data_IF_936208206588
#
_entry.id   IF_936208206588
#
_cell.length_a   1.000
_cell.length_b   1.000
_cell.length_c   1.000
_cell.angle_alpha   90.00
_cell.angle_beta   90.00
_cell.angle_gamma   90.00
#
_symmetry.space_group_name_H-M   'P 1'
#
loop_
_entity.id
_entity.type
_entity.pdbx_description
1 polymer ?
#
# COMPACT_ATOMS: atom_id res chain seq x y z
N UNK A 1 -5.81 17.73 11.24
CA UNK A 1 -4.24 17.95 12.11
C UNK A 1 -3.80 18.54 12.76
N UNK A 2 -3.04 17.89 14.12
CA UNK A 2 -2.40 18.94 14.80
C UNK A 2 -1.69 20.35 14.25
N UNK A 3 -1.51 21.43 15.14
CA UNK A 3 -1.45 22.91 14.49
C UNK A 3 0.30 22.37 14.34
N UNK A 4 1.13 21.55 15.15
CA UNK A 4 2.45 20.74 15.34
C UNK A 4 2.80 20.15 14.39
N UNK A 5 2.02 19.71 13.48
CA UNK A 5 2.10 18.75 12.05
C UNK A 5 1.63 19.16 11.00
N UNK A 6 1.14 20.72 10.78
CA UNK A 6 0.66 21.79 9.75
C UNK A 6 1.98 21.77 9.00
N UNK A 7 2.73 21.96 9.14
CA UNK A 7 3.94 21.77 8.38
C UNK A 7 4.55 21.12 6.75
N UNK A 8 3.88 19.64 7.27
CA UNK A 8 3.77 18.67 6.38
C UNK A 8 2.53 18.53 5.09
N UNK A 9 1.63 19.87 5.22
CA UNK A 9 0.65 19.69 4.35
C UNK A 9 1.37 20.30 2.89
N UNK A 10 2.26 20.70 3.04
CA UNK A 10 2.85 21.88 1.68
C UNK A 10 4.57 20.32 1.59
N UNK A 11 4.44 19.70 1.53
CA UNK A 11 5.49 18.74 1.76
C UNK A 11 5.28 17.33 0.85
N UNK A 12 5.89 17.11 -0.31
CA UNK A 12 5.78 15.50 -0.94
C UNK A 12 5.89 14.76 0.16
N UNK A 13 4.70 13.77 0.17
CA UNK A 13 4.83 12.84 1.46
C UNK A 13 4.64 11.54 0.62
N UNK A 14 5.44 10.23 0.62
CA UNK A 14 5.53 9.52 0.23
C UNK A 14 5.26 8.23 1.34
N UNK A 15 5.13 7.08 1.36
CA UNK A 15 3.86 5.98 2.00
C UNK A 15 4.80 5.02 1.35
N UNK A 16 5.34 4.04 2.46
CA UNK A 16 5.84 2.65 1.88
C UNK A 16 5.90 1.98 3.29
N UNK A 17 5.52 0.73 3.09
CA UNK A 17 4.95 -0.43 4.02
C UNK A 17 4.38 -1.39 2.68
N UNK A 18 4.52 -2.74 3.69
CA UNK A 18 4.25 -3.52 3.39
C UNK A 18 2.72 -3.89 2.25
N UNK A 19 2.91 -4.69 1.28
CA UNK A 19 1.59 -4.31 0.31
C UNK A 19 0.74 -5.90 0.88
N UNK A 20 0.17 -5.16 2.12
CA UNK A 20 -0.92 -5.85 2.14
C UNK A 20 -1.91 -5.44 3.24
N UNK A 21 -3.04 -5.79 4.09
CA UNK A 21 -4.40 -5.33 4.25
C UNK A 21 -4.42 -4.20 5.40
N UNK A 22 -2.70 -4.63 6.29
CA UNK A 22 -2.65 -3.17 7.01
C UNK A 22 -1.92 -2.21 6.64
N UNK A 23 -1.14 -2.38 5.99
CA UNK A 23 -0.43 -1.26 4.70
C UNK A 23 -1.66 -0.42 4.40
N UNK A 24 -2.43 -1.03 3.67
CA UNK A 24 -3.67 0.02 2.90
C UNK A 24 -4.43 0.19 3.82
N UNK A 25 -4.89 -0.64 4.84
CA UNK A 25 -5.39 0.64 5.81
C UNK A 25 -4.74 1.13 6.80
N UNK A 26 -3.46 1.17 7.09
CA UNK A 26 -2.28 2.66 7.27
C UNK A 26 -2.50 3.51 6.30
N UNK A 27 -2.17 3.54 5.12
CA UNK A 27 -2.31 4.46 4.16
C UNK A 27 -3.78 5.51 4.42
N UNK A 28 -4.53 4.22 4.09
CA UNK A 28 -6.32 4.99 3.81
C UNK A 28 -6.55 5.56 5.23
N UNK A 29 -5.94 5.63 6.30
CA UNK A 29 -5.75 6.33 7.72
C UNK A 29 -5.02 7.70 7.03
N UNK A 30 -3.63 7.24 7.25
CA UNK A 30 -2.54 8.39 6.56
C UNK A 30 -3.75 9.52 5.94
N UNK A 31 -4.51 9.41 4.46
CA UNK A 31 -4.94 9.93 3.72
C UNK A 31 -6.01 10.93 4.48
N UNK A 32 -6.65 10.16 5.11
CA UNK A 32 -7.48 11.53 6.75
C UNK A 32 -6.92 12.40 6.66
N UNK A 33 -5.54 12.61 7.27
CA UNK A 33 -4.62 13.45 7.80
C UNK A 33 -4.28 14.47 6.52
N UNK A 34 -3.50 13.60 5.21
CA UNK A 34 -2.18 14.00 4.96
C UNK A 34 -3.12 13.06 2.91
N UNK A 35 -4.14 14.10 2.80
CA UNK A 35 -4.84 13.54 1.28
C UNK A 35 -4.24 13.41 0.43
N UNK A 36 -2.44 14.37 0.14
CA UNK A 36 -1.77 14.32 -1.12
C UNK A 36 -0.94 13.44 -0.97
N UNK A 37 -0.93 12.05 0.38
CA UNK A 37 -0.11 11.35 0.45
C UNK A 37 0.34 10.02 -0.66
N UNK A 38 0.92 9.74 -1.07
CA UNK A 38 1.43 9.12 -2.46
C UNK A 38 1.74 8.02 -1.98
N UNK A 39 1.31 6.32 -2.13
CA UNK A 39 1.58 5.36 -1.94
C UNK A 39 2.82 4.63 -2.80
N UNK A 40 4.06 4.12 -2.27
CA UNK A 40 4.81 4.02 -3.65
C UNK A 40 4.80 1.87 -3.52
N UNK A 41 4.69 1.31 -4.65
CA UNK A 41 4.26 0.09 -4.77
C UNK A 41 3.34 -0.78 -4.29
N UNK A 42 2.32 0.13 -4.12
CA UNK A 42 0.88 -0.42 -4.01
C UNK A 42 0.24 -0.06 -4.78
N UNK A 43 -0.03 -0.93 -6.30
CA UNK A 43 -0.86 -1.03 -7.08
C UNK A 43 -0.96 -2.42 -7.61
N UNK A 44 -1.89 -2.95 -8.50
CA UNK A 44 -1.81 -4.14 -8.71
C UNK A 44 -0.96 -4.72 -9.48
N UNK A 45 -0.32 -3.75 -10.31
CA UNK A 45 0.62 -4.18 -10.63
C UNK A 45 2.19 -4.81 -10.00
N UNK A 46 2.03 -4.32 -9.37
CA UNK A 46 2.94 -4.73 -8.28
C UNK A 46 2.73 -5.54 -7.75
N UNK A 47 1.46 -5.89 -7.24
CA UNK A 47 0.95 -7.22 -6.78
C UNK A 47 0.49 -8.34 -7.93
N UNK A 48 0.88 -8.53 -8.81
CA UNK A 48 0.82 -9.48 -9.84
C UNK A 48 2.20 -9.41 -10.08
N UNK A 49 3.01 -8.95 -10.61
CA UNK A 49 4.69 -9.07 -10.66
C UNK A 49 4.96 -9.70 -9.73
N UNK A 50 4.58 -9.52 -8.37
CA UNK A 50 5.47 -10.09 -7.37
C UNK A 50 4.51 -11.15 -6.40
N UNK A 51 3.76 -11.44 -7.24
CA UNK A 51 2.54 -12.89 -6.54
C UNK A 51 2.94 -13.60 -6.11
N UNK A 52 4.17 -14.30 -6.86
CA UNK A 52 5.44 -15.26 -6.56
C UNK A 52 6.28 -15.60 -5.14
N UNK A 53 6.20 -14.03 -4.74
CA UNK A 53 6.26 -13.30 -3.07
C UNK A 53 5.95 -13.19 -2.52
N UNK A 54 4.71 -13.71 -2.18
CA UNK A 54 3.10 -13.36 -1.41
C UNK A 54 2.84 -14.45 -0.35
N UNK A 55 2.96 -14.06 0.60
CA UNK A 55 2.44 -15.13 2.08
C UNK A 55 0.88 -14.97 2.55
N UNK A 56 0.89 -15.92 3.08
CA UNK A 56 -0.45 -15.78 3.66
C UNK A 56 -0.36 -14.80 5.10
N UNK A 57 -0.83 -13.97 5.01
CA UNK A 57 -1.65 -12.95 6.15
C UNK A 57 -1.63 -13.49 7.58
N UNK A 58 -1.67 -13.85 8.63
CA UNK A 58 -2.01 -14.56 9.68
C UNK A 58 -3.01 -13.85 10.48
N UNK A 59 -3.49 -12.53 9.87
CA UNK A 59 -4.92 -12.04 10.74
C UNK A 59 -4.73 -10.83 9.78
N UNK A 60 -5.64 -11.06 8.53
CA UNK A 60 -6.23 -9.96 7.64
C UNK A 60 -7.05 -9.29 8.61
N UNK A 61 -6.73 -7.61 8.50
CA UNK A 61 -7.80 -6.82 8.14
C UNK A 61 -9.03 -6.64 7.62
N UNK A 62 -9.70 -6.48 7.54
CA UNK A 62 -11.06 -6.69 7.36
C UNK A 62 -12.05 -4.88 7.03
N UNK A 63 -11.00 -4.07 7.14
CA UNK A 63 -11.29 -2.67 6.67
C UNK A 63 -12.24 -2.60 5.43
N UNK A 64 -13.03 -1.65 5.27
CA UNK A 64 -13.61 -0.79 3.99
C UNK A 64 -12.69 0.23 3.47
N UNK A 65 -12.10 -0.11 2.65
CA UNK A 65 -11.50 1.30 2.00
C UNK A 65 -12.23 2.41 1.65
N UNK A 66 -11.87 3.81 1.68
CA UNK A 66 -12.44 4.59 1.31
C UNK A 66 -11.81 6.50 1.09
N UNK A 67 -10.20 6.29 0.99
CA UNK A 67 -9.37 6.50 0.56
C UNK A 67 -8.29 6.13 -0.15
N UNK A 68 -8.56 5.01 -0.72
CA UNK A 68 -7.87 3.96 -1.70
C UNK A 68 -8.24 5.09 -3.30
N UNK A 69 -7.09 4.92 -3.63
CA UNK A 69 -7.32 4.99 -5.00
C UNK A 69 -7.34 3.70 -5.75
N UNK A 70 -8.16 3.93 -7.22
CA UNK A 70 -8.71 2.60 -7.87
C UNK A 70 -7.33 1.48 -7.48
N UNK A 71 -6.42 1.87 -8.12
CA UNK A 71 -4.98 0.95 -8.43
C UNK A 71 -4.85 0.33 -6.99
N UNK A 72 -4.75 0.96 -5.79
CA UNK A 72 -4.90 0.60 -4.35
C UNK A 72 -5.59 -0.72 -4.43
N UNK A 73 -6.91 -0.12 -4.38
CA UNK A 73 -7.79 -0.83 -3.97
C UNK A 73 -7.88 -1.91 -4.70
N UNK A 74 -7.80 -2.22 -6.04
CA UNK A 74 -7.82 -3.26 -7.08
C UNK A 74 -6.30 -4.33 -6.68
N UNK A 75 -5.77 -3.67 -6.23
CA UNK A 75 -4.29 -4.54 -5.11
C UNK A 75 -4.91 -5.39 -4.27
N UNK A 76 -5.92 -4.48 -3.21
CA UNK A 76 -6.24 -5.12 -2.19
C UNK A 76 -7.24 -6.17 -2.45
N UNK A 77 -8.28 -5.93 -3.19
CA UNK A 77 -9.00 -7.24 -3.86
C UNK A 77 -8.37 -8.61 -4.36
N UNK A 78 -7.41 -7.95 -5.04
CA UNK A 78 -6.83 -8.82 -6.08
C UNK A 78 -5.82 -9.98 -4.60
N UNK A 79 -5.37 -9.17 -3.59
CA UNK A 79 -4.92 -10.20 -2.05
C UNK A 79 -5.67 -10.96 -1.81
N UNK A 80 -7.02 -10.02 -1.61
CA UNK A 80 -7.82 -10.77 -0.90
C UNK A 80 -8.41 -11.90 -1.24
N UNK A 81 -8.70 -12.27 -2.85
CA UNK A 81 -9.22 -13.43 -3.74
C UNK A 81 -8.40 -14.19 -3.96
N UNK A 82 -6.59 -14.07 -3.84
CA UNK A 82 -5.67 -15.24 -4.09
C UNK A 82 -5.18 -15.72 -2.87
N UNK A 83 -5.79 -15.64 -1.97
CA UNK A 83 -5.71 -16.00 -0.66
C UNK A 83 -6.67 -16.80 -0.05
N UNK A 84 -6.30 -18.27 0.66
CA UNK A 84 -6.84 -18.81 1.29
C UNK A 84 -7.47 -18.60 2.87
N UNK A 85 -6.33 -18.00 3.50
CA UNK A 85 -6.28 -17.12 4.64
C UNK A 85 -7.08 -15.72 4.83
N UNK A 86 -7.17 -15.34 3.77
CA UNK A 86 -8.12 -14.10 3.76
C UNK A 86 -7.77 -12.69 2.82
N UNK A 87 -6.52 -12.59 3.40
CA UNK A 87 -5.26 -11.72 2.14
C UNK A 87 -4.03 -11.99 2.33
N UNK A 88 -3.44 -12.11 1.23
CA UNK A 88 -2.10 -12.46 1.09
C UNK A 88 -1.27 -10.54 0.89
N UNK A 89 -0.10 -10.84 1.66
CA UNK A 89 0.92 -9.82 1.91
C UNK A 89 2.06 -10.18 0.84
N UNK A 90 3.00 -9.22 0.20
CA UNK A 90 3.93 -8.86 -0.32
C UNK A 90 5.00 -8.00 0.26
N UNK A 91 6.02 -8.62 0.98
CA UNK A 91 6.87 -7.79 1.82
C UNK A 91 7.49 -6.50 0.83
N UNK A 92 7.89 -5.54 1.20
CA UNK A 92 8.33 -4.81 0.05
C UNK A 92 9.87 -4.87 0.43
N UNK A 93 10.48 -5.79 1.13
CA UNK A 93 11.75 -5.57 1.37
C UNK A 93 12.19 -6.77 0.29
N UNK A 94 11.41 -7.63 -0.09
CA UNK A 94 11.35 -8.54 -1.39
C UNK A 94 11.13 -8.38 -2.18
N UNK A 95 10.95 -6.79 -2.53
CA UNK A 95 10.34 -6.58 -4.06
C UNK A 95 11.59 -6.22 -5.27
N UNK A 96 11.62 -6.93 -6.29
CA UNK A 96 13.39 -6.52 -6.95
C UNK A 96 13.79 -5.22 -6.95
N UNK A 97 15.05 -5.12 -6.65
CA UNK A 97 15.61 -3.39 -6.13
C UNK A 97 15.50 -2.79 -7.36
N UNK A 98 15.75 -3.61 -8.70
CA UNK A 98 15.69 -2.56 -9.59
C UNK A 98 14.32 -2.16 -9.97
N UNK A 99 13.14 -3.30 -10.04
CA UNK A 99 11.85 -2.39 -10.02
C UNK A 99 11.42 -1.55 -9.00
N UNK A 100 11.54 -1.78 -7.68
CA UNK A 100 11.32 -0.44 -6.91
C UNK A 100 12.23 0.74 -7.13
N UNK A 101 13.16 0.62 -8.07
CA UNK A 101 14.03 1.98 -8.02
C UNK A 101 13.32 2.70 -9.45
N UNK A 102 12.96 1.61 -10.05
CA UNK A 102 12.34 2.50 -11.54
C UNK A 102 11.18 3.08 -11.06
N UNK A 103 10.28 2.21 -10.04
CA UNK A 103 9.10 2.78 -9.97
C UNK A 103 9.18 4.49 -8.76
N UNK A 104 10.05 4.61 -8.37
CA UNK A 104 10.85 5.16 -7.41
C UNK A 104 10.84 6.86 -8.38
N UNK A 105 11.67 6.43 -9.65
CA UNK A 105 11.74 8.04 -9.87
C UNK A 105 11.01 9.09 -10.30
N UNK A 106 9.80 8.14 -10.71
CA UNK A 106 8.74 9.35 -10.98
C UNK A 106 7.62 9.40 -9.96
N UNK A 107 8.42 9.54 -8.61
CA UNK A 107 7.63 10.03 -7.60
C UNK A 107 8.35 11.33 -7.13
#
# INVERSE_FOLDING_TARGET
>A
MPPSHRWLASKVVLYWEDLDSYGLYILDTVRKYLPHTRSVLMDIDTARDHDALAVEEPNPSRFTPARLTSGEADALDYLRSHSAGGCLRIEQERIVFDYAVERLRGV
#
